data_IF_584922420298
#
_entry.id   IF_584922420298
#
_cell.length_a   1.000
_cell.length_b   1.000
_cell.length_c   1.000
_cell.angle_alpha   90.00
_cell.angle_beta   90.00
_cell.angle_gamma   90.00
#
_symmetry.space_group_name_H-M   'P 1'
#
loop_
_entity.id
_entity.type
_entity.pdbx_description
1 polymer ?
#
# COMPACT_ATOMS: atom_id res chain seq x y z
N UNK A 1 6.30 -64.36 -24.03
CA UNK A 1 7.66 -65.20 -24.36
C UNK A 1 8.23 -64.48 -25.36
N UNK A 2 9.49 -64.11 -24.71
CA UNK A 2 10.50 -63.69 -25.81
C UNK A 2 10.68 -62.74 -26.68
N UNK A 3 11.47 -61.93 -26.88
CA UNK A 3 12.55 -61.02 -27.60
C UNK A 3 12.73 -61.37 -28.84
N UNK A 4 13.26 -60.36 -29.46
CA UNK A 4 13.64 -59.80 -29.36
C UNK A 4 14.17 -59.04 -31.09
N UNK A 5 14.09 -56.87 -30.62
CA UNK A 5 15.56 -56.35 -31.62
C UNK A 5 16.00 -56.70 -32.88
N UNK A 6 15.28 -56.09 -34.21
CA UNK A 6 16.33 -55.67 -34.94
C UNK A 6 16.53 -54.11 -35.06
N UNK A 7 17.61 -53.83 -34.60
CA UNK A 7 17.98 -52.16 -34.70
C UNK A 7 18.41 -51.98 -36.73
N UNK A 8 18.12 -50.96 -37.22
CA UNK A 8 19.19 -50.91 -38.29
C UNK A 8 18.75 -49.29 -39.04
N UNK A 9 19.85 -48.39 -38.24
CA UNK A 9 20.15 -47.16 -38.28
C UNK A 9 19.83 -46.38 -39.64
N UNK A 10 19.33 -45.11 -39.95
CA UNK A 10 20.26 -43.72 -40.70
C UNK A 10 20.01 -42.30 -40.23
N UNK A 11 20.31 -41.69 -39.33
CA UNK A 11 20.62 -40.17 -39.30
C UNK A 11 19.54 -39.63 -40.11
N UNK A 12 19.38 -38.73 -38.30
CA UNK A 12 19.69 -37.67 -38.22
C UNK A 12 19.45 -36.74 -36.87
N UNK A 13 20.09 -36.03 -35.62
CA UNK A 13 20.55 -35.09 -35.46
C UNK A 13 19.44 -34.75 -34.60
N UNK A 14 19.31 -35.03 -32.77
CA UNK A 14 19.76 -34.51 -31.54
C UNK A 14 19.19 -33.23 -31.92
N UNK A 15 18.10 -33.02 -30.74
CA UNK A 15 18.40 -31.80 -29.77
C UNK A 15 18.29 -32.88 -28.02
N UNK A 16 18.81 -32.66 -27.04
CA UNK A 16 18.40 -32.95 -26.04
C UNK A 16 17.33 -32.66 -25.20
N UNK A 17 16.63 -33.37 -24.52
CA UNK A 17 15.91 -33.53 -23.43
C UNK A 17 16.46 -31.91 -22.01
N UNK A 18 15.60 -31.22 -21.77
CA UNK A 18 16.08 -30.44 -20.59
C UNK A 18 14.64 -30.61 -19.74
N UNK A 19 15.02 -31.69 -18.28
CA UNK A 19 13.48 -31.34 -17.91
C UNK A 19 14.49 -30.50 -16.99
N UNK A 20 14.28 -29.21 -16.34
CA UNK A 20 14.09 -28.67 -15.17
C UNK A 20 13.00 -27.58 -14.56
N UNK A 21 12.46 -28.90 -13.89
CA UNK A 21 11.78 -28.10 -12.60
C UNK A 21 11.38 -26.07 -12.74
N UNK A 22 10.38 -25.94 -12.77
CA UNK A 22 9.25 -24.38 -12.41
C UNK A 22 8.44 -25.06 -11.29
N UNK A 23 9.24 -24.42 -9.97
CA UNK A 23 8.13 -24.14 -8.75
C UNK A 23 7.59 -23.23 -9.53
N UNK A 24 6.12 -23.18 -9.60
CA UNK A 24 5.38 -21.38 -9.98
C UNK A 24 4.97 -21.68 -8.50
N UNK A 25 5.01 -20.73 -7.43
CA UNK A 25 3.94 -20.37 -6.68
C UNK A 25 3.09 -19.37 -6.96
N UNK A 26 1.47 -20.00 -6.67
CA UNK A 26 0.55 -19.48 -6.83
C UNK A 26 0.51 -17.92 -7.44
N UNK A 27 0.16 -18.26 -8.82
CA UNK A 27 -1.52 -17.08 -9.37
C UNK A 27 -2.13 -18.00 -9.55
N UNK A 28 -3.80 -17.67 -9.59
CA UNK A 28 -4.70 -18.59 -9.72
C UNK A 28 -5.08 -18.10 -11.47
N UNK A 29 -5.45 -18.90 -12.11
CA UNK A 29 -6.24 -19.13 -13.22
C UNK A 29 -5.71 -18.94 -14.49
N UNK A 30 -5.56 -19.83 -15.18
CA UNK A 30 -5.41 -20.32 -16.29
C UNK A 30 -6.57 -19.52 -17.41
N UNK A 31 -6.49 -18.30 -18.05
CA UNK A 31 -7.34 -17.61 -18.70
C UNK A 31 -6.67 -18.03 -20.40
N UNK A 32 -7.44 -18.93 -21.11
CA UNK A 32 -7.26 -18.74 -22.47
C UNK A 32 -6.93 -17.68 -23.17
N UNK A 33 -5.39 -17.01 -23.50
CA UNK A 33 -5.14 -15.92 -23.47
C UNK A 33 -5.79 -15.70 -25.15
N UNK A 34 -6.43 -14.76 -25.67
CA UNK A 34 -6.51 -14.18 -27.27
C UNK A 34 -4.47 -13.76 -27.02
N UNK A 35 -4.13 -13.52 -27.92
CA UNK A 35 -2.74 -13.53 -29.05
C UNK A 35 -2.41 -12.26 -28.82
N UNK A 36 -3.17 -11.17 -28.72
CA UNK A 36 -2.81 -9.88 -28.61
C UNK A 36 -2.19 -9.05 -27.39
N UNK A 37 -2.20 -9.17 -26.08
CA UNK A 37 -1.67 -8.83 -24.79
C UNK A 37 0.38 -8.74 -24.86
N UNK A 38 0.70 -8.92 -26.10
CA UNK A 38 2.14 -9.21 -25.82
C UNK A 38 2.91 -7.35 -25.05
N UNK A 39 2.71 -6.62 -23.94
CA UNK A 39 3.52 -5.49 -23.63
C UNK A 39 4.31 -4.67 -24.85
N UNK A 40 3.79 -3.86 -25.18
CA UNK A 40 4.30 -2.78 -26.37
C UNK A 40 6.03 -2.61 -26.06
N UNK A 41 6.68 -2.84 -26.63
CA UNK A 41 8.36 -2.51 -26.13
C UNK A 41 8.77 -1.24 -26.23
N UNK A 42 9.48 -0.23 -26.07
CA UNK A 42 9.66 1.35 -26.39
C UNK A 42 9.56 1.06 -27.66
N UNK A 43 10.77 0.34 -28.38
CA UNK A 43 10.90 0.44 -29.47
C UNK A 43 9.38 0.82 -30.67
N UNK A 44 8.67 -0.55 -30.09
CA UNK A 44 7.46 0.03 -31.08
C UNK A 44 6.34 0.86 -30.25
N UNK A 45 6.54 1.19 -29.49
CA UNK A 45 5.63 2.66 -28.60
C UNK A 45 6.68 4.00 -29.36
N UNK A 46 7.58 3.81 -29.62
CA UNK A 46 8.54 5.36 -30.13
C UNK A 46 8.10 5.20 -31.79
N UNK A 47 8.18 3.72 -32.44
CA UNK A 47 7.50 3.59 -34.03
C UNK A 47 6.31 4.06 -34.35
N UNK A 48 5.65 4.00 -32.61
CA UNK A 48 4.13 4.44 -33.28
C UNK A 48 4.02 6.54 -32.76
N UNK A 49 4.61 6.43 -32.05
CA UNK A 49 4.93 7.98 -31.42
C UNK A 49 5.63 8.71 -32.38
N UNK A 50 6.54 8.05 -33.52
CA UNK A 50 7.09 9.16 -34.42
C UNK A 50 5.79 9.34 -35.61
N UNK A 51 5.46 8.36 -35.54
CA UNK A 51 3.99 8.59 -36.43
C UNK A 51 3.16 9.89 -36.17
N UNK A 52 3.07 10.41 -34.75
CA UNK A 52 1.98 10.92 -33.95
C UNK A 52 0.93 9.93 -33.55
N UNK A 53 1.10 9.20 -33.41
CA UNK A 53 -0.08 7.86 -32.80
C UNK A 53 0.04 8.64 -31.14
N UNK A 54 -1.25 8.81 -30.83
CA UNK A 54 -1.25 9.54 -29.50
C UNK A 54 -1.34 8.31 -28.02
N UNK A 55 -1.77 7.10 -28.80
CA UNK A 55 -1.70 5.70 -27.76
C UNK A 55 0.03 5.61 -27.41
N UNK A 56 0.67 5.94 -28.93
CA UNK A 56 2.04 5.49 -28.92
C UNK A 56 2.96 6.51 -28.18
N UNK A 57 2.26 7.99 -28.42
CA UNK A 57 3.02 8.82 -27.47
C UNK A 57 2.71 9.12 -26.06
N UNK A 58 1.86 8.15 -25.27
CA UNK A 58 0.69 8.11 -24.48
C UNK A 58 2.28 6.78 -23.68
N UNK A 59 2.40 5.93 -24.05
CA UNK A 59 2.94 4.96 -23.84
C UNK A 59 4.69 4.71 -23.84
N UNK A 60 5.09 6.13 -24.40
CA UNK A 60 6.78 6.14 -24.73
C UNK A 60 6.80 7.07 -23.04
N UNK A 61 5.72 8.12 -23.12
CA UNK A 61 5.58 8.69 -21.87
C UNK A 61 5.41 7.74 -20.22
N UNK A 62 4.65 6.69 -20.31
CA UNK A 62 4.61 5.43 -19.47
C UNK A 62 6.22 5.55 -19.04
N UNK A 63 6.37 4.52 -20.09
CA UNK A 63 8.31 3.90 -20.26
C UNK A 63 9.15 5.01 -19.67
N UNK A 64 9.08 6.16 -20.07
CA UNK A 64 9.68 7.03 -19.37
C UNK A 64 9.84 7.73 -18.24
N UNK A 65 8.76 7.40 -17.43
CA UNK A 65 8.22 7.51 -16.06
C UNK A 65 8.58 6.63 -15.42
N UNK A 66 8.62 5.22 -15.88
CA UNK A 66 8.94 3.99 -14.65
C UNK A 66 10.22 3.32 -15.28
N UNK A 67 10.64 4.06 -15.89
CA UNK A 67 12.15 3.40 -16.67
C UNK A 67 11.71 1.91 -17.37
N UNK A 68 10.89 1.76 -17.71
CA UNK A 68 10.33 0.34 -18.42
C UNK A 68 10.79 0.03 -19.55
N UNK A 69 11.79 -0.82 -19.89
CA UNK A 69 12.31 -0.47 -21.09
C UNK A 69 13.28 0.51 -21.46
N UNK A 70 13.81 1.44 -20.90
CA UNK A 70 14.46 2.60 -21.09
C UNK A 70 14.99 3.21 -20.07
N UNK A 71 15.94 4.41 -19.94
CA UNK A 71 16.25 5.22 -18.37
C UNK A 71 15.40 5.80 -18.00
N UNK A 72 14.94 6.08 -16.74
CA UNK A 72 13.94 6.69 -16.14
C UNK A 72 14.23 8.41 -16.46
N UNK A 73 13.19 8.65 -17.11
CA UNK A 73 13.17 10.38 -17.67
C UNK A 73 12.08 11.02 -17.28
N UNK A 74 11.95 11.89 -16.38
CA UNK A 74 10.19 12.60 -15.94
C UNK A 74 10.20 13.82 -16.75
N UNK A 75 11.33 14.40 -17.25
CA UNK A 75 11.35 15.81 -17.90
C UNK A 75 10.77 15.45 -19.85
N UNK A 76 10.93 13.74 -20.09
CA UNK A 76 10.69 13.48 -21.30
C UNK A 76 9.10 12.58 -21.10
N UNK A 77 8.85 11.91 -20.05
CA UNK A 77 7.64 11.40 -20.02
C UNK A 77 6.41 12.70 -20.39
N UNK A 78 6.60 13.90 -19.35
CA UNK A 78 5.89 14.98 -19.50
C UNK A 78 6.23 15.83 -21.19
N UNK A 79 6.80 15.69 -21.84
CA UNK A 79 7.21 16.09 -23.15
C UNK A 79 6.17 15.11 -23.85
N UNK A 80 6.13 13.65 -23.69
CA UNK A 80 5.23 13.03 -24.18
C UNK A 80 3.80 12.87 -24.09
N UNK A 81 3.44 13.06 -22.76
CA UNK A 81 2.60 13.15 -22.07
C UNK A 81 1.52 14.24 -22.54
N UNK A 82 2.26 15.31 -22.62
CA UNK A 82 1.59 16.97 -23.61
C UNK A 82 1.26 16.44 -24.93
N UNK A 83 2.09 16.09 -25.72
CA UNK A 83 2.13 15.53 -27.09
C UNK A 83 0.61 14.65 -27.08
N UNK A 84 0.25 13.88 -26.11
CA UNK A 84 -0.84 12.62 -26.44
C UNK A 84 -2.15 13.40 -26.12
N UNK A 85 -1.78 14.19 -24.87
CA UNK A 85 -2.89 14.88 -24.27
C UNK A 85 -3.36 16.36 -25.10
N UNK A 86 -2.33 16.76 -25.69
CA UNK A 86 -3.06 17.65 -26.90
C UNK A 86 -3.59 17.24 -27.86
N UNK A 87 -3.59 16.34 -28.26
CA UNK A 87 -4.20 15.20 -29.67
C UNK A 87 -5.66 14.32 -28.01
N UNK A 88 -5.82 14.82 -27.67
CA UNK A 88 -7.09 14.38 -26.77
C UNK A 88 -7.24 13.26 -25.55
N UNK A 89 -5.85 12.37 -25.82
CA UNK A 89 -5.61 11.18 -24.88
C UNK A 89 -6.18 11.33 -23.67
N UNK A 90 -7.13 11.04 -23.13
CA UNK A 90 -7.45 10.86 -21.90
C UNK A 90 -6.85 10.72 -20.40
N UNK A 91 -5.97 9.52 -20.87
CA UNK A 91 -4.91 9.05 -19.88
C UNK A 91 -3.63 10.06 -19.74
N UNK A 92 -3.34 10.42 -21.03
CA UNK A 92 -2.15 11.40 -21.12
C UNK A 92 -2.47 12.79 -20.16
N UNK A 93 -3.80 13.39 -20.65
CA UNK A 93 -4.41 14.27 -19.69
C UNK A 93 -4.56 14.18 -18.41
N UNK A 94 -4.97 13.26 -18.07
CA UNK A 94 -4.82 12.50 -16.57
C UNK A 94 -3.67 12.68 -15.75
N UNK A 95 -2.66 12.24 -16.61
CA UNK A 95 -1.37 11.84 -15.98
C UNK A 95 -0.96 13.20 -15.59
N UNK A 96 -0.75 14.01 -17.19
CA UNK A 96 0.11 15.07 -17.34
C UNK A 96 -0.30 16.12 -16.23
N UNK A 97 -2.09 16.08 -15.77
CA UNK A 97 -2.47 16.91 -14.67
C UNK A 97 -1.58 16.18 -12.73
N UNK A 98 -1.32 14.87 -13.11
CA UNK A 98 -0.76 14.50 -11.80
C UNK A 98 0.54 15.04 -11.88
N UNK A 99 1.45 15.31 -12.91
CA UNK A 99 2.44 15.68 -13.28
C UNK A 99 2.77 17.30 -12.90
N UNK A 100 1.99 18.08 -12.92
CA UNK A 100 1.64 19.38 -12.79
C UNK A 100 1.52 19.45 -11.31
N UNK A 101 0.55 18.85 -10.86
CA UNK A 101 0.02 18.64 -9.02
C UNK A 101 1.78 18.50 -8.48
N UNK A 102 2.02 17.36 -9.01
CA UNK A 102 3.10 16.94 -7.81
C UNK A 102 4.80 17.86 -8.64
N UNK A 103 4.60 18.83 -9.89
CA UNK A 103 5.97 19.59 -10.45
C UNK A 103 6.84 18.63 -10.63
N UNK A 104 6.66 17.43 -11.04
CA UNK A 104 7.47 16.25 -11.90
C UNK A 104 7.66 16.22 -13.10
N UNK A 105 8.79 16.69 -13.20
CA UNK A 105 8.86 16.98 -15.24
C UNK A 105 8.59 18.10 -15.82
N UNK A 106 7.76 19.15 -14.96
CA UNK A 106 7.21 20.28 -15.71
C UNK A 106 7.21 21.23 -13.98
N UNK A 107 6.72 22.42 -14.42
CA UNK A 107 6.65 23.47 -13.00
C UNK A 107 5.27 22.73 -12.46
N UNK A 108 5.28 23.15 -11.16
CA UNK A 108 4.56 22.91 -10.21
C UNK A 108 3.07 23.58 -10.43
N UNK A 109 2.03 23.38 -10.54
CA UNK A 109 0.69 24.09 -11.19
C UNK A 109 -0.87 23.41 -10.84
N UNK A 110 -1.24 23.51 -9.34
CA UNK A 110 -2.65 22.80 -9.39
C UNK A 110 -3.73 23.15 -10.15
N UNK A 111 -3.91 24.78 -10.86
CA UNK A 111 -4.22 25.34 -11.94
C UNK A 111 -4.59 24.66 -13.13
N UNK A 112 -3.25 24.36 -13.78
CA UNK A 112 -2.81 23.06 -14.59
C UNK A 112 -3.39 22.10 -14.67
N UNK A 113 -3.11 21.26 -13.12
CA UNK A 113 -3.51 20.16 -13.45
C UNK A 113 -4.75 19.94 -13.62
N UNK A 114 -5.88 20.76 -12.73
CA UNK A 114 -7.41 20.51 -12.40
C UNK A 114 -7.78 20.87 -14.27
N UNK A 115 -6.86 21.63 -14.95
CA UNK A 115 -7.16 21.71 -16.35
C UNK A 115 -7.41 20.81 -17.34
N UNK A 116 -6.56 20.18 -17.02
CA UNK A 116 -5.90 18.99 -17.69
C UNK A 116 -7.10 17.84 -16.98
N UNK A 117 -7.30 17.41 -15.74
CA UNK A 117 -8.25 16.48 -14.88
C UNK A 117 -9.43 16.95 -15.48
N UNK A 118 -9.83 17.96 -15.83
CA UNK A 118 -11.08 18.78 -16.03
C UNK A 118 -11.39 18.26 -17.78
N UNK A 119 -10.78 18.41 -18.67
CA UNK A 119 -10.43 17.45 -20.24
C UNK A 119 -10.26 16.15 -20.03
N UNK A 120 -9.63 15.51 -19.27
CA UNK A 120 -9.90 14.00 -18.96
C UNK A 120 -11.34 13.39 -18.72
N UNK A 121 -11.68 13.74 -17.53
CA UNK A 121 -13.06 13.83 -16.89
C UNK A 121 -14.24 13.85 -18.11
N UNK A 122 -14.31 14.78 -18.93
CA UNK A 122 -14.99 14.79 -20.05
C UNK A 122 -15.20 13.93 -20.74
N UNK A 123 -13.99 13.11 -20.87
CA UNK A 123 -14.21 12.04 -21.83
C UNK A 123 -14.29 10.56 -21.10
N UNK A 124 -15.07 10.51 -19.50
CA UNK A 124 -15.46 9.44 -18.56
C UNK A 124 -14.19 8.87 -18.16
N UNK A 125 -13.09 9.87 -18.25
CA UNK A 125 -11.71 8.78 -17.18
C UNK A 125 -12.28 9.30 -15.69
N UNK A 126 -12.64 7.90 -15.22
CA UNK A 126 -12.85 7.78 -13.69
C UNK A 126 -11.67 7.91 -12.84
N UNK A 127 -10.56 7.93 -13.53
CA UNK A 127 -9.29 8.49 -12.39
C UNK A 127 -9.05 10.28 -12.48
N UNK A 128 -9.52 10.56 -13.04
CA UNK A 128 -9.36 12.00 -13.18
C UNK A 128 -10.74 12.85 -12.37
N UNK A 129 -11.66 12.07 -12.52
CA UNK A 129 -12.78 12.62 -11.70
C UNK A 129 -12.04 12.17 -10.47
N UNK A 130 -11.56 10.87 -9.99
CA UNK A 130 -11.05 10.82 -8.40
C UNK A 130 -10.67 12.13 -8.33
N UNK A 131 -9.25 12.57 -9.28
CA UNK A 131 -8.49 13.55 -9.02
C UNK A 131 -9.61 14.87 -8.64
N UNK A 132 -10.32 14.95 -9.56
CA UNK A 132 -11.43 16.69 -9.58
C UNK A 132 -11.87 16.33 -7.96
N UNK A 133 -12.33 14.82 -7.68
CA UNK A 133 -13.11 15.79 -6.48
C UNK A 133 -11.97 15.85 -5.18
N UNK A 134 -10.68 15.17 -5.36
CA UNK A 134 -10.30 16.06 -4.18
C UNK A 134 -9.34 17.30 -4.38
N UNK A 135 -9.23 17.65 -5.50
CA UNK A 135 -9.15 18.99 -5.89
C UNK A 135 -10.36 19.90 -5.43
N UNK A 136 -11.80 19.11 -5.60
CA UNK A 136 -12.55 20.41 -5.00
C UNK A 136 -12.38 20.03 -2.88
N UNK A 137 -12.40 19.29 -2.89
CA UNK A 137 -11.97 18.98 -1.16
C UNK A 137 -11.12 19.56 -0.80
N UNK A 138 -9.72 19.72 -1.31
CA UNK A 138 -8.83 20.57 -0.73
C UNK A 138 -8.67 22.01 -1.44
N UNK A 139 -9.46 22.02 -2.23
CA UNK A 139 -9.30 23.59 -2.79
C UNK A 139 -8.21 23.87 -3.52
N UNK A 140 -7.61 23.02 -4.03
CA UNK A 140 -6.45 22.97 -4.63
C UNK A 140 -6.75 23.13 -5.98
N UNK A 141 -5.80 24.31 -6.87
CA UNK A 141 -6.34 24.80 -7.92
C UNK A 141 -7.83 25.14 -8.36
N UNK A 142 -9.00 24.92 -7.24
CA UNK A 142 -10.20 25.39 -7.76
C UNK A 142 -10.65 25.78 -6.26
N UNK A 143 -11.53 26.76 -5.87
CA UNK A 143 -12.03 26.97 -4.51
C UNK A 143 -12.88 25.94 -4.15
N UNK A 144 -12.47 25.75 -3.14
CA UNK A 144 -12.95 24.70 -2.06
C UNK A 144 -14.59 24.39 -2.39
N UNK A 145 -15.28 23.10 -2.54
CA UNK A 145 -16.12 22.76 -2.54
C UNK A 145 -16.44 21.28 -2.45
N UNK A 146 -16.73 21.07 -1.14
CA UNK A 146 -17.46 19.59 -0.71
C UNK A 146 -18.47 18.78 -1.43
N UNK A 147 -19.61 20.02 -2.23
CA UNK A 147 -20.50 19.07 -3.11
C UNK A 147 -20.11 18.77 -4.44
N UNK A 148 -19.13 19.40 -4.86
CA UNK A 148 -18.63 19.22 -6.02
C UNK A 148 -17.66 18.17 -6.19
N UNK A 149 -16.82 18.13 -4.72
CA UNK A 149 -15.75 16.65 -4.36
C UNK A 149 -16.66 15.46 -4.55
N UNK A 150 -18.00 15.26 -3.54
CA UNK A 150 -18.52 14.20 -3.55
C UNK A 150 -19.18 13.96 -5.23
N UNK A 151 -20.05 14.81 -6.00
CA UNK A 151 -20.12 14.63 -7.04
C UNK A 151 -19.24 14.18 -8.04
N UNK A 152 -18.50 14.26 -8.10
CA UNK A 152 -16.93 13.91 -8.82
C UNK A 152 -15.93 12.17 -8.23
N UNK A 153 -16.38 12.18 -7.04
CA UNK A 153 -16.43 10.96 -6.34
C UNK A 153 -17.07 10.29 -6.59
N UNK A 154 -18.67 10.33 -6.66
CA UNK A 154 -19.85 9.20 -7.16
C UNK A 154 -19.45 8.92 -8.70
N UNK A 155 -19.04 10.17 -9.58
CA UNK A 155 -19.18 9.80 -11.17
C UNK A 155 -17.94 8.39 -11.10
N UNK A 156 -16.71 8.77 -10.49
CA UNK A 156 -15.65 7.98 -10.32
C UNK A 156 -16.29 6.46 -9.47
N UNK A 157 -16.85 6.35 -8.80
CA UNK A 157 -17.33 5.32 -7.72
C UNK A 157 -18.20 4.68 -8.57
N UNK A 158 -19.24 5.16 -9.58
CA UNK A 158 -20.22 4.57 -10.17
C UNK A 158 -19.59 3.78 -11.67
N UNK A 159 -18.33 4.23 -12.07
CA UNK A 159 -17.96 3.89 -13.27
C UNK A 159 -16.53 2.52 -12.81
N UNK A 160 -16.93 2.40 -11.61
CA UNK A 160 -15.92 1.02 -10.85
C UNK A 160 -14.85 1.98 -10.39
N UNK A 161 -14.09 2.95 -10.30
CA UNK A 161 -13.20 3.20 -9.84
C UNK A 161 -13.31 2.94 -8.73
N UNK A 162 -12.33 1.74 -7.57
CA UNK A 162 -12.07 1.35 -6.49
C UNK A 162 -11.43 2.84 -5.83
N UNK A 163 -10.39 3.92 -5.85
CA UNK A 163 -10.41 5.02 -5.65
C UNK A 163 -11.22 6.05 -5.31
N UNK A 164 -12.39 6.24 -6.23
CA UNK A 164 -13.79 6.95 -6.67
C UNK A 164 -14.36 6.19 -5.05
N UNK A 165 -14.80 4.72 -5.35
CA UNK A 165 -15.50 4.19 -4.28
C UNK A 165 -15.12 4.22 -2.74
N UNK A 166 -13.45 4.48 -2.48
CA UNK A 166 -13.24 4.83 -1.07
C UNK A 166 -13.29 6.04 -0.70
N UNK A 167 -12.94 7.17 -1.36
CA UNK A 167 -13.04 7.80 -1.11
C UNK A 167 -14.76 8.85 -0.95
N UNK A 168 -15.58 8.35 -2.00
CA UNK A 168 -16.67 8.31 -1.63
C UNK A 168 -17.47 7.74 -0.46
N UNK A 169 -17.24 6.85 -0.18
CA UNK A 169 -17.10 6.13 1.54
C UNK A 169 -16.91 6.88 2.41
N UNK A 170 -15.38 7.41 2.61
CA UNK A 170 -14.87 8.38 3.69
C UNK A 170 -15.67 9.90 3.74
N UNK A 171 -16.55 10.38 2.46
CA UNK A 171 -17.36 11.16 2.58
C UNK A 171 -18.90 11.05 3.18
N UNK A 172 -19.12 9.88 3.39
CA UNK A 172 -20.39 9.25 3.71
C UNK A 172 -20.12 9.17 5.24
N UNK A 173 -18.61 8.38 5.52
CA UNK A 173 -18.38 7.91 6.68
C UNK A 173 -18.02 9.46 7.83
N UNK A 174 -17.42 10.27 7.50
CA UNK A 174 -17.54 11.51 7.95
C UNK A 174 -18.00 12.62 7.94
N UNK A 175 -19.37 12.32 7.29
CA UNK A 175 -20.59 13.76 7.36
C UNK A 175 -19.95 15.05 6.25
N UNK A 176 -18.85 14.60 5.09
CA UNK A 176 -17.92 15.66 4.67
C UNK A 176 -19.01 16.01 3.39
N UNK A 177 -20.03 17.02 2.81
CA UNK A 177 -20.51 17.08 1.53
C UNK A 177 -22.09 16.62 1.80
N UNK A 178 -21.78 15.49 2.53
CA UNK A 178 -23.26 14.75 2.41
C UNK A 178 -23.75 14.48 4.11
N UNK A 179 -25.16 14.38 4.27
CA UNK A 179 -25.03 13.96 5.83
C UNK A 179 -24.49 12.44 5.79
N UNK A 180 -23.85 12.39 7.25
CA UNK A 180 -23.43 11.17 7.51
C UNK A 180 -23.98 9.80 7.35
N UNK A 181 -23.09 8.79 6.86
CA UNK A 181 -24.27 7.96 6.61
C UNK A 181 -23.13 6.42 6.78
N UNK A 182 -22.97 5.72 7.76
CA UNK A 182 -22.16 4.85 7.78
C UNK A 182 -22.76 3.34 7.09
N UNK A 183 -23.71 2.86 6.95
CA UNK A 183 -24.35 2.02 6.16
C UNK A 183 -24.22 2.52 4.48
N UNK A 184 -24.25 3.59 4.25
CA UNK A 184 -23.74 4.32 2.57
C UNK A 184 -22.22 4.01 2.40
N UNK A 185 -21.31 4.48 3.32
CA UNK A 185 -20.23 4.24 3.49
C UNK A 185 -19.03 2.61 3.45
N UNK A 186 -20.21 1.88 3.76
CA UNK A 186 -19.87 0.05 4.49
C UNK A 186 -20.37 -0.01 2.80
N UNK A 187 -21.51 0.30 2.00
CA UNK A 187 -21.46 -0.18 0.62
C UNK A 187 -20.24 0.50 -0.34
N UNK A 188 -19.88 1.39 -0.13
CA UNK A 188 -19.05 1.90 -0.95
C UNK A 188 -17.55 1.30 -0.91
N UNK A 189 -17.43 1.45 0.76
CA UNK A 189 -16.03 0.79 0.99
C UNK A 189 -16.23 -0.91 0.99
N UNK A 190 -16.92 -1.46 0.91
CA UNK A 190 -16.86 -2.70 0.45
C UNK A 190 -16.78 -2.86 -1.33
N UNK A 191 -17.21 -2.23 -1.97
CA UNK A 191 -17.30 -2.46 -3.45
C UNK A 191 -15.49 -2.16 -3.68
N UNK A 192 -15.26 -1.20 -2.93
CA UNK A 192 -13.51 -0.84 -2.86
C UNK A 192 -12.60 -1.99 -2.69
N UNK A 193 -13.01 -2.43 -1.17
CA UNK A 193 -12.48 -3.69 -0.91
C UNK A 193 -12.36 -4.99 -1.83
N UNK A 194 -13.68 -5.35 -2.22
CA UNK A 194 -13.69 -6.39 -3.40
C UNK A 194 -12.88 -6.50 -4.42
N UNK A 195 -12.31 -5.03 -4.50
CA UNK A 195 -11.33 -4.40 -5.74
C UNK A 195 -9.82 -4.68 -4.96
N UNK A 196 -9.71 -4.96 -4.01
CA UNK A 196 -8.60 -5.76 -3.68
C UNK A 196 -7.69 -3.75 -2.72
N UNK A 197 -8.54 -3.09 -2.43
CA UNK A 197 -8.21 -1.77 -2.04
C UNK A 197 -7.47 -1.82 -1.01
N UNK A 198 -6.57 -1.85 -0.01
CA UNK A 198 -6.49 -2.26 1.38
C UNK A 198 -6.74 -1.15 2.28
N UNK A 199 -7.02 -0.06 1.90
CA UNK A 199 -7.44 1.04 2.62
C UNK A 199 -8.74 0.58 2.83
N UNK A 200 -9.84 0.69 2.08
CA UNK A 200 -10.91 0.38 1.85
C UNK A 200 -11.22 -1.36 2.76
N UNK A 201 -10.40 -2.17 2.66
CA UNK A 201 -10.64 -3.32 3.25
C UNK A 201 -10.52 -3.01 4.73
N UNK A 202 -9.57 -2.12 5.30
CA UNK A 202 -9.20 -1.58 6.41
C UNK A 202 -10.39 -0.91 7.00
N UNK A 203 -10.58 0.15 6.25
CA UNK A 203 -11.86 0.84 6.64
C UNK A 203 -13.48 -0.01 6.86
N UNK A 204 -13.80 -1.05 6.00
CA UNK A 204 -14.66 -1.56 6.28
C UNK A 204 -14.72 -3.12 7.72
N UNK A 205 -12.83 -3.31 7.72
CA UNK A 205 -12.57 -4.10 8.74
C UNK A 205 -13.36 -3.31 10.14
N UNK A 206 -13.08 -1.71 10.45
CA UNK A 206 -12.97 -1.10 11.39
C UNK A 206 -14.91 -1.12 11.28
N UNK A 207 -15.36 -0.91 10.32
CA UNK A 207 -17.11 -0.90 10.61
C UNK A 207 -17.41 -2.31 10.96
N UNK A 208 -17.25 -3.09 10.70
CA UNK A 208 -17.57 -4.18 11.48
C UNK A 208 -17.39 -4.69 12.52
N UNK A 209 -16.21 -3.92 13.46
CA UNK A 209 -15.30 -4.19 14.85
C UNK A 209 -15.85 -3.52 15.39
N UNK A 210 -16.62 -1.74 14.96
CA UNK A 210 -17.70 -1.14 15.58
C UNK A 210 -19.03 -0.92 15.85
N UNK A 211 -19.42 -1.83 14.87
CA UNK A 211 -20.73 -2.18 14.01
C UNK A 211 -21.83 -1.07 13.75
N UNK A 212 -20.69 0.34 12.84
CA UNK A 212 -21.19 1.46 12.41
C UNK A 212 -21.74 0.74 11.00
N UNK A 213 -23.43 0.94 10.45
CA UNK A 213 -23.53 1.30 9.45
C UNK A 213 -23.65 -0.48 9.18
N UNK A 214 -23.37 -1.62 9.87
CA UNK A 214 -23.00 -2.66 9.62
C UNK A 214 -23.02 -3.62 10.92
N UNK A 215 -23.88 -4.97 11.39
CA UNK A 215 -23.72 -5.88 12.62
C UNK A 215 -22.26 -5.81 12.63
N UNK A 216 -21.82 -5.62 14.21
CA UNK A 216 -20.89 -5.78 14.84
C UNK A 216 -20.26 -7.32 14.21
N UNK A 217 -19.37 -7.63 14.12
CA UNK A 217 -18.66 -8.71 13.79
C UNK A 217 -17.29 -8.72 13.81
N UNK A 218 -16.86 -9.45 14.97
CA UNK A 218 -15.19 -9.34 15.21
C UNK A 218 -14.72 -10.71 14.14
N UNK A 219 -15.28 -11.30 13.57
CA UNK A 219 -15.05 -12.28 12.69
C UNK A 219 -14.70 -11.67 11.44
N UNK A 220 -15.93 -10.74 10.94
CA UNK A 220 -15.85 -10.14 9.23
C UNK A 220 -14.53 -9.04 9.34
N UNK A 221 -14.46 -8.29 10.93
CA UNK A 221 -13.56 -7.83 10.94
C UNK A 221 -11.89 -8.15 11.04
N UNK A 222 -11.93 -9.26 11.28
CA UNK A 222 -10.91 -10.28 11.20
C UNK A 222 -10.48 -10.20 10.21
N UNK A 223 -11.09 -10.73 9.42
CA UNK A 223 -11.36 -11.44 7.29
C UNK A 223 -10.63 -10.04 7.12
N UNK A 224 -10.87 -8.76 6.99
CA UNK A 224 -11.22 -7.55 6.15
C UNK A 224 -9.58 -6.56 7.06
N UNK A 225 -9.49 -7.06 8.01
CA UNK A 225 -7.65 -6.14 8.54
C UNK A 225 -6.72 -7.51 7.86
N UNK A 226 -7.20 -8.95 8.01
CA UNK A 226 -6.47 -9.64 7.47
C UNK A 226 -5.41 -9.33 5.92
N UNK A 227 -6.86 -9.16 5.05
CA UNK A 227 -6.38 -8.72 3.44
C UNK A 227 -5.61 -7.86 3.56
N UNK A 228 -6.08 -6.23 3.97
CA UNK A 228 -5.12 -5.60 4.17
C UNK A 228 -4.00 -5.48 4.88
N UNK A 229 -3.53 -6.12 5.91
CA UNK A 229 -2.43 -6.32 6.54
C UNK A 229 -1.89 -7.75 5.82
N UNK A 230 -1.90 -8.23 4.87
CA UNK A 230 -1.03 -8.81 4.12
C UNK A 230 -0.88 -8.59 2.83
N UNK A 231 -1.72 -7.23 2.69
CA UNK A 231 -1.12 -6.14 1.57
C UNK A 231 -0.31 -4.89 2.05
N UNK A 232 0.19 -5.00 2.98
CA UNK A 232 1.26 -4.38 3.95
C UNK A 232 0.75 -2.64 4.15
N UNK A 233 -0.92 -2.79 4.39
CA UNK A 233 -1.39 -1.83 5.12
C UNK A 233 -1.24 -1.83 6.65
N UNK A 234 -0.52 -0.46 7.01
CA UNK A 234 -0.13 -0.62 8.49
C UNK A 234 -1.27 -0.35 9.60
N UNK A 235 -2.42 0.39 9.54
CA UNK A 235 -2.94 0.53 10.50
C UNK A 235 -4.00 -0.95 10.35
N UNK A 236 -3.90 -1.63 9.28
CA UNK A 236 -4.52 -2.80 9.31
C UNK A 236 -3.93 -3.75 10.14
N UNK A 237 -2.57 -3.83 9.82
CA UNK A 237 -1.52 -4.56 10.64
C UNK A 237 -1.62 -4.57 11.78
N UNK A 238 -1.90 -3.03 12.35
CA UNK A 238 -2.10 -2.77 14.06
C UNK A 238 -3.34 -3.44 14.50
N UNK A 239 -4.51 -3.51 13.42
CA UNK A 239 -5.58 -3.68 14.55
C UNK A 239 -5.88 -5.57 14.42
N UNK A 240 -4.65 -5.97 13.18
CA UNK A 240 -4.61 -7.24 13.56
C UNK A 240 -3.95 -7.59 14.53
N UNK A 241 -2.84 -7.54 14.86
CA UNK A 241 -2.08 -7.57 15.67
C UNK A 241 -3.23 -7.39 17.26
N UNK A 242 -3.63 -6.19 17.37
CA UNK A 242 -4.62 -6.31 18.10
C UNK A 242 -5.58 -6.97 18.22
N UNK A 243 -6.28 -7.80 17.24
CA UNK A 243 -7.15 -9.04 17.61
C UNK A 243 -6.70 -10.33 17.68
N UNK A 244 -4.90 -10.75 17.35
CA UNK A 244 -4.47 -11.43 17.90
C UNK A 244 -3.98 -11.79 19.15
N UNK A 245 -3.94 -10.25 20.28
CA UNK A 245 -3.60 -9.98 21.46
C UNK A 245 -4.94 -10.21 22.13
N UNK A 246 -6.13 -9.70 22.05
CA UNK A 246 -6.73 -9.55 22.66
C UNK A 246 -8.31 -11.06 22.00
N UNK A 247 -7.50 -12.07 21.40
CA UNK A 247 -8.54 -13.27 20.69
C UNK A 247 -9.95 -12.56 20.17
N UNK A 248 -9.94 -11.92 19.57
CA UNK A 248 -11.07 -11.10 19.09
C UNK A 248 -11.16 -11.32 17.46
N UNK A 249 -12.04 -12.01 17.21
CA UNK A 249 -12.54 -12.99 16.37
C UNK A 249 -11.54 -14.10 15.50
N UNK A 250 -10.71 -14.32 16.37
CA UNK A 250 -9.24 -15.34 16.27
C UNK A 250 -9.12 -15.60 17.27
N UNK A 251 -8.42 -16.87 17.21
CA UNK A 251 -7.58 -17.42 18.63
C UNK A 251 -6.59 -16.55 19.26
N UNK A 252 -6.85 -16.08 20.52
CA UNK A 252 -5.18 -15.58 21.11
C UNK A 252 -4.45 -16.02 20.86
N UNK A 253 -3.11 -15.00 20.41
CA UNK A 253 -1.60 -15.42 19.99
C UNK A 253 -0.88 -14.17 19.77
N UNK A 254 -0.04 -14.09 21.15
CA UNK A 254 0.61 -13.09 21.18
C UNK A 254 1.55 -13.03 20.54
N UNK A 255 2.39 -14.49 20.18
CA UNK A 255 3.59 -14.23 19.50
C UNK A 255 3.23 -13.73 17.98
N UNK A 256 1.77 -14.09 17.20
CA UNK A 256 1.63 -13.56 16.06
C UNK A 256 1.06 -11.66 15.82
N UNK A 257 0.51 -11.60 17.27
CA UNK A 257 0.23 -10.21 17.28
C UNK A 257 1.84 -9.46 17.17
N UNK A 258 2.73 -9.64 17.88
CA UNK A 258 3.97 -9.47 17.83
C UNK A 258 4.79 -8.94 16.64
N UNK A 259 4.71 -10.11 16.05
CA UNK A 259 4.83 -10.02 14.33
C UNK A 259 4.13 -8.87 13.49
N UNK A 260 2.89 -8.66 13.93
CA UNK A 260 1.84 -8.19 12.97
C UNK A 260 2.10 -6.42 13.69
N UNK A 261 2.34 -6.50 15.03
CA UNK A 261 2.82 -4.86 15.37
C UNK A 261 4.50 -4.37 15.15
N UNK A 262 5.70 -5.69 14.92
CA UNK A 262 6.61 -5.29 14.40
C UNK A 262 6.56 -4.28 12.86
N UNK A 263 5.47 -5.13 12.17
CA UNK A 263 5.58 -4.40 9.97
C UNK A 263 4.86 -2.94 10.91
N UNK A 264 3.76 -3.24 11.37
CA UNK A 264 2.92 -1.74 11.84
C UNK A 264 3.82 -0.39 12.08
N UNK A 265 4.82 -1.09 13.24
CA UNK A 265 5.64 -0.22 13.95
C UNK A 265 6.81 0.09 12.88
N UNK A 266 7.43 -0.33 12.15
CA UNK A 266 8.24 -0.23 10.93
C UNK A 266 7.91 0.89 10.47
N UNK A 267 6.37 1.04 9.74
CA UNK A 267 5.65 1.59 8.77
C UNK A 267 5.70 2.90 9.95
N UNK A 268 5.83 3.41 11.24
CA UNK A 268 5.71 4.13 12.00
C UNK A 268 4.59 4.20 12.49
N UNK A 269 3.54 3.59 12.95
CA UNK A 269 2.31 3.43 13.58
C UNK A 269 2.58 3.29 14.93
N UNK A 270 2.48 4.51 15.85
CA UNK A 270 2.57 4.94 17.02
C UNK A 270 2.01 4.30 17.82
N UNK A 271 1.07 3.54 17.79
CA UNK A 271 0.20 2.62 18.93
C UNK A 271 0.95 1.24 18.59
N UNK A 272 1.30 0.54 18.04
CA UNK A 272 1.91 -0.43 17.28
C UNK A 272 3.47 -0.35 17.79
N UNK A 273 4.48 0.97 17.77
CA UNK A 273 5.24 0.64 18.46
C UNK A 273 5.12 0.89 20.29
N UNK A 274 3.92 1.44 20.54
CA UNK A 274 3.67 1.57 21.91
C UNK A 274 3.25 -0.30 22.47
N UNK A 275 2.31 -0.85 21.19
CA UNK A 275 2.01 -2.03 21.65
C UNK A 275 3.08 -3.10 21.70
N UNK A 276 4.41 -2.70 20.76
CA UNK A 276 5.42 -3.61 21.11
C UNK A 276 6.14 -3.49 21.85
N UNK A 277 6.48 -2.40 22.85
CA UNK A 277 6.94 -1.73 23.93
C UNK A 277 6.31 -2.79 25.00
N UNK A 278 4.88 -2.88 25.11
CA UNK A 278 4.13 -3.55 26.05
C UNK A 278 4.55 -4.98 26.21
N UNK A 279 4.66 -5.55 25.12
CA UNK A 279 5.26 -6.99 24.80
C UNK A 279 6.17 -7.45 25.26
N UNK A 280 7.48 -6.66 24.66
CA UNK A 280 8.63 -6.44 25.61
C UNK A 280 8.64 -6.64 27.08
N UNK A 281 8.11 -5.55 27.70
CA UNK A 281 7.64 -4.95 28.94
C UNK A 281 7.02 -6.30 29.68
N UNK A 282 6.23 -6.95 29.32
CA UNK A 282 5.55 -8.08 29.60
C UNK A 282 6.14 -9.59 29.50
N UNK A 283 6.89 -9.41 28.46
CA UNK A 283 7.27 -11.09 27.60
C UNK A 283 6.51 -11.53 27.57
N UNK A 284 4.94 -11.02 26.47
CA UNK A 284 3.89 -12.05 25.60
C UNK A 284 4.51 -11.93 24.33
N UNK A 285 4.18 -13.05 24.07
CA UNK A 285 4.79 -13.62 22.77
C UNK A 285 6.51 -13.05 22.35
N UNK A 286 7.12 -12.94 23.00
CA UNK A 286 8.43 -12.03 22.11
C UNK A 286 9.12 -12.47 24.29
N UNK A 287 10.54 -12.36 24.51
CA UNK A 287 11.08 -12.54 25.86
C UNK A 287 10.68 -11.43 26.51
N UNK A 288 11.20 -11.10 27.72
CA UNK A 288 11.21 -9.75 28.52
C UNK A 288 12.16 -9.08 28.11
N UNK A 289 12.15 -7.90 27.84
CA UNK A 289 13.29 -6.93 27.70
C UNK A 289 13.28 -5.39 27.72
N UNK A 290 13.46 -4.84 28.90
CA UNK A 290 13.22 -4.04 29.48
C UNK A 290 13.82 -2.79 28.72
N UNK A 291 14.82 -2.93 27.93
CA UNK A 291 15.70 -2.32 27.19
C UNK A 291 15.18 -1.69 25.79
N UNK A 292 14.82 -3.08 25.05
CA UNK A 292 14.01 -2.80 24.20
C UNK A 292 12.62 -2.71 24.26
N UNK A 293 11.75 -2.42 25.18
CA UNK A 293 10.68 -2.12 25.50
C UNK A 293 10.98 -0.23 25.60
N UNK A 294 11.76 -0.01 26.31
CA UNK A 294 11.93 1.50 26.82
C UNK A 294 12.48 2.10 25.17
N UNK A 295 13.46 1.99 24.63
CA UNK A 295 13.60 2.00 23.35
C UNK A 295 12.29 2.52 22.23
N UNK A 296 11.53 1.05 22.37
CA UNK A 296 10.35 1.41 21.93
C UNK A 296 8.90 2.22 22.47
N UNK A 297 8.75 2.63 23.81
CA UNK A 297 8.34 2.73 24.48
C UNK A 297 8.88 4.87 24.05
N UNK A 298 10.16 5.06 24.06
CA UNK A 298 10.56 6.15 24.13
C UNK A 298 10.14 6.63 21.73
N UNK A 299 10.31 6.05 20.89
CA UNK A 299 10.10 6.01 19.50
C UNK A 299 8.31 6.07 19.77
N UNK A 300 7.35 5.43 20.29
CA UNK A 300 6.04 5.62 20.44
C UNK A 300 5.45 7.22 20.88
N UNK A 301 6.37 7.55 21.68
CA UNK A 301 6.44 8.77 22.37
C UNK A 301 6.69 10.42 21.53
N UNK A 302 7.83 9.80 21.20
CA UNK A 302 8.75 10.66 20.10
C UNK A 302 7.34 10.76 18.12
N UNK A 303 6.68 9.66 18.34
CA UNK A 303 5.78 9.62 17.09
C UNK A 303 4.34 10.27 17.81
N UNK A 304 3.86 10.37 18.71
CA UNK A 304 2.81 11.42 19.62
C UNK A 304 2.16 10.28 20.41
N UNK A 305 2.92 8.93 20.46
CA UNK A 305 1.67 8.66 21.80
C UNK A 305 2.20 8.54 23.43
N UNK A 306 0.95 9.20 23.67
CA UNK A 306 1.17 9.65 25.17
C UNK A 306 1.44 8.90 25.82
N UNK A 307 0.68 7.69 25.65
CA UNK A 307 0.39 6.55 27.19
C UNK A 307 1.63 6.39 27.43
N UNK A 308 2.94 5.97 26.19
CA UNK A 308 4.43 5.43 26.50
C UNK A 308 5.09 6.65 27.62
N UNK A 309 5.10 7.97 27.73
CA UNK A 309 5.23 9.00 28.45
C UNK A 309 5.46 7.98 29.94
N UNK A 310 3.82 7.36 30.57
CA UNK A 310 3.52 7.07 31.83
C UNK A 310 4.51 5.29 31.74
N UNK A 311 4.66 4.98 30.73
CA UNK A 311 5.33 3.30 30.99
C UNK A 311 7.18 4.44 30.54
N UNK A 312 7.46 5.18 30.18
CA UNK A 312 8.89 5.80 30.76
C UNK A 312 9.32 6.27 32.12
N UNK A 313 8.19 6.80 32.49
CA UNK A 313 7.98 7.22 34.02
C UNK A 313 8.31 6.13 35.13
N UNK A 314 7.20 5.48 34.59
CA UNK A 314 6.72 3.94 35.76
C UNK A 314 6.61 3.13 35.38
N UNK A 315 6.79 2.21 34.08
CA UNK A 315 7.05 0.78 34.09
C UNK A 315 8.34 0.42 33.48
N UNK A 316 8.81 0.82 32.47
CA UNK A 316 10.43 0.49 31.91
C UNK A 316 11.86 1.50 32.62
N UNK A 317 11.19 1.87 34.03
CA UNK A 317 12.38 2.32 34.71
C UNK A 317 13.59 1.87 34.67
N UNK A 318 14.53 1.96 34.09
CA UNK A 318 16.02 1.68 34.00
C UNK A 318 16.62 2.15 35.21
N UNK A 319 16.82 1.52 36.34
CA UNK A 319 17.63 2.31 37.30
C UNK A 319 19.22 2.33 36.69
N UNK A 320 20.09 1.30 36.20
CA UNK A 320 21.51 1.28 35.72
C UNK A 320 21.66 2.05 34.71
N UNK A 321 22.55 3.13 35.08
CA UNK A 321 22.99 3.81 33.80
C UNK A 321 23.42 3.28 32.62
N UNK A 322 24.06 1.85 32.70
CA UNK A 322 24.41 1.27 31.46
C UNK A 322 23.21 0.59 30.73
N UNK A 323 21.96 0.29 31.08
CA UNK A 323 21.06 -0.20 30.51
C UNK A 323 20.46 1.34 29.91
N UNK A 324 20.09 2.46 30.95
CA UNK A 324 19.35 3.87 30.12
C UNK A 324 20.22 3.94 29.03
N UNK A 325 21.88 3.94 28.91
CA UNK A 325 22.64 4.61 27.52
C UNK A 325 22.78 3.44 26.50
N UNK A 326 22.25 2.24 26.70
CA UNK A 326 21.88 0.98 25.87
C UNK A 326 20.48 1.67 25.31
N UNK A 327 19.38 1.75 26.18
CA UNK A 327 18.40 1.99 25.61
C UNK A 327 18.08 3.28 24.33
N UNK A 328 18.68 4.25 24.81
CA UNK A 328 18.97 5.43 24.45
C UNK A 328 19.87 5.50 22.56
N UNK A 329 20.68 4.42 22.68
CA UNK A 329 21.21 3.78 21.72
C UNK A 329 20.30 3.06 20.47
N UNK A 330 19.89 2.07 21.29
CA UNK A 330 18.71 1.37 20.33
C UNK A 330 17.79 2.64 20.40
N UNK A 331 17.29 3.07 20.90
CA UNK A 331 16.15 3.83 20.04
C UNK A 331 16.85 4.80 18.84
N UNK A 332 18.01 5.29 19.28
CA UNK A 332 18.98 6.03 18.23
C UNK A 332 19.18 5.66 16.75
N UNK A 333 19.29 4.03 17.14
CA UNK A 333 19.52 3.50 15.92
C UNK A 333 18.40 3.06 15.00
N UNK A 334 17.41 2.89 15.61
CA UNK A 334 15.61 2.13 15.28
C UNK A 334 15.00 4.01 14.68
N UNK A 335 15.48 4.86 15.48
CA UNK A 335 14.94 5.93 14.57
C UNK A 335 15.23 6.63 12.92
N UNK A 336 16.25 5.71 12.44
CA UNK A 336 16.73 6.09 11.50
C UNK A 336 15.64 4.93 10.13
N UNK A 337 15.68 5.72 9.14
CA UNK A 337 14.24 5.97 8.26
C UNK A 337 14.81 4.43 7.44
N UNK A 338 13.85 3.03 7.67
CA UNK A 338 13.26 1.94 7.37
C UNK A 338 14.71 0.78 8.32
N UNK A 339 14.93 1.64 9.33
CA UNK A 339 15.94 0.48 9.97
C UNK A 339 15.38 -0.22 11.55
N UNK A 340 14.03 0.30 11.62
CA UNK A 340 13.24 -0.31 13.24
C UNK A 340 13.91 -1.63 13.48
N UNK A 341 13.26 -2.36 12.58
CA UNK A 341 13.27 -4.28 12.54
C UNK A 341 14.76 -4.60 12.55
N UNK A 342 15.67 -4.06 11.82
CA UNK A 342 16.91 -4.25 11.23
C UNK A 342 18.00 -3.81 12.54
N UNK A 343 17.47 -3.15 13.48
CA UNK A 343 18.03 -2.20 14.34
C UNK A 343 17.49 -3.11 15.76
N UNK A 344 16.70 -3.70 15.80
CA UNK A 344 15.47 -4.25 16.87
C UNK A 344 16.55 -5.82 16.40
N UNK A 345 16.52 -6.66 15.26
CA UNK A 345 16.88 -7.86 15.54
C UNK A 345 18.31 -8.07 15.62
N UNK A 346 19.23 -6.88 15.15
CA UNK A 346 20.76 -7.12 15.53
C UNK A 346 21.17 -7.03 16.96
N UNK A 347 19.87 -5.91 17.62
CA UNK A 347 20.28 -5.79 19.18
C UNK A 347 19.83 -7.33 19.63
N UNK A 348 18.91 -7.93 19.28
CA UNK A 348 18.29 -9.48 20.34
C UNK A 348 19.49 -10.36 20.05
N UNK A 349 20.39 -10.24 18.79
CA UNK A 349 21.11 -11.61 18.16
C UNK A 349 21.97 -11.47 19.21
N UNK A 350 22.64 -9.70 19.43
CA UNK A 350 23.92 -9.54 20.61
C UNK A 350 23.90 -9.83 21.77
N UNK A 351 22.12 -9.66 22.41
CA UNK A 351 22.16 -10.25 23.92
C UNK A 351 21.63 -11.75 23.66
N UNK A 352 21.61 -12.25 23.09
CA UNK A 352 21.54 -13.33 23.10
C UNK A 352 22.87 -14.28 23.50
N UNK A 353 24.04 -13.57 22.98
CA UNK A 353 25.40 -14.18 23.11
C UNK A 353 26.14 -13.58 24.38
N UNK A 354 25.37 -12.59 24.74
CA UNK A 354 25.90 -12.21 26.07
C UNK A 354 25.68 -12.82 27.37
N UNK A 355 24.49 -13.31 27.54
CA UNK A 355 23.95 -14.40 28.46
C UNK A 355 24.31 -15.94 28.19
N UNK A 356 25.36 -16.65 27.51
CA UNK A 356 25.28 -18.09 27.19
C UNK A 356 26.91 -18.50 27.09
N UNK A 357 28.02 -17.31 27.90
CA UNK A 357 29.52 -17.57 28.39
C UNK A 357 29.52 -16.98 29.89
#
# INVERSE_FOLDING_TARGET
MAQARRIGRKTRIAIFTALALVLILGIGIVWLAHDDDVPMTFDEAMAKAKLGDPVGEYNVGVMYETGNGIERNVDEAAKWYRRAADQGDSSAQNNLGTLYEDGTGVPQSASEAVGWYRRSAAQDNASAWGNLGRAYEDGRGVPQDLAEAVRFYRLAAEHGSAKGQLFLGMMYDDGKGVPQDYAEAAKWYRRAAEQDNPKAQNSLGYLYDVGHGVPQSDTDAFNWYRRAAEQGNANAQNNLGLMYENGQGVRKDDAEAVSWYRLAAEQGIASSLFRLGLMYYSGEGVGYDPIAANALFGLAAAAGDTRAQTYLDQGAKLTAPADIEKAARLKAAMSRPGKLLDALDHYEETAQRSDGG
#
